data_IF_186472132548
#
_entry.id   IF_186472132548
#
_cell.length_a   1.000
_cell.length_b   1.000
_cell.length_c   1.000
_cell.angle_alpha   90.00
_cell.angle_beta   90.00
_cell.angle_gamma   90.00
#
_symmetry.space_group_name_H-M   'P 1'
#
loop_
_entity.id
_entity.type
_entity.pdbx_description
1 polymer ?
#
# COMPACT_ATOMS: atom_id res chain seq x y z
N UNK A 1 -16.73 22.08 21.60
CA UNK A 1 -15.96 22.88 23.40
C UNK A 1 -14.87 24.05 22.78
N UNK A 2 -15.24 25.20 23.67
CA UNK A 2 -14.08 25.89 23.51
C UNK A 2 -13.12 26.06 24.62
N UNK A 3 -12.13 26.04 23.94
CA UNK A 3 -10.97 26.32 24.72
C UNK A 3 -10.09 28.05 24.41
N UNK A 4 -9.88 28.85 25.56
CA UNK A 4 -9.24 29.95 25.35
C UNK A 4 -9.82 30.61 24.33
N UNK A 5 -11.39 30.72 23.50
CA UNK A 5 -11.80 31.76 22.99
C UNK A 5 -12.01 31.03 21.38
N UNK A 6 -11.06 29.90 21.12
CA UNK A 6 -11.01 28.78 19.98
C UNK A 6 -11.77 27.59 19.79
N UNK A 7 -12.84 27.25 18.85
CA UNK A 7 -13.09 25.67 18.57
C UNK A 7 -12.18 24.84 18.61
N UNK A 8 -12.67 24.38 19.64
CA UNK A 8 -11.84 22.85 19.28
C UNK A 8 -12.51 21.85 18.80
N UNK A 9 -11.56 21.09 17.75
CA UNK A 9 -12.48 20.33 16.78
C UNK A 9 -12.20 18.75 17.38
N UNK A 10 -12.75 17.72 17.86
CA UNK A 10 -12.74 16.14 17.90
C UNK A 10 -12.71 15.34 16.84
N UNK A 11 -11.45 14.70 17.20
CA UNK A 11 -11.31 13.50 15.84
C UNK A 11 -10.95 12.42 16.31
N UNK A 12 -11.81 11.22 16.00
CA UNK A 12 -12.20 9.98 16.54
C UNK A 12 -11.27 9.42 15.40
N UNK A 13 -10.00 8.05 15.53
CA UNK A 13 -9.43 7.29 15.07
C UNK A 13 -10.01 5.65 15.00
N UNK A 14 -10.24 5.25 13.91
CA UNK A 14 -10.90 4.01 13.64
C UNK A 14 -9.36 3.39 13.12
N UNK A 15 -9.36 1.95 13.44
CA UNK A 15 -8.17 1.23 13.18
C UNK A 15 -6.88 1.98 13.91
N UNK A 16 -5.78 1.10 13.62
CA UNK A 16 -3.98 1.41 13.89
C UNK A 16 -3.73 2.73 13.02
N UNK A 17 -3.61 4.04 13.19
CA UNK A 17 -3.19 5.12 13.14
C UNK A 17 -1.68 4.94 14.12
N UNK A 18 -0.86 5.42 12.72
CA UNK A 18 0.54 5.18 13.34
C UNK A 18 0.90 6.76 14.27
N UNK A 19 1.47 6.46 15.50
CA UNK A 19 0.85 7.23 16.96
C UNK A 19 2.24 8.57 16.64
N UNK A 20 2.69 8.83 15.56
CA UNK A 20 3.76 9.63 15.01
C UNK A 20 2.52 10.76 14.48
N UNK A 21 1.79 10.39 13.29
CA UNK A 21 0.80 11.49 12.75
C UNK A 21 -0.22 11.26 13.57
N UNK A 22 -0.59 10.78 14.79
CA UNK A 22 -1.74 11.54 15.38
C UNK A 22 -0.68 12.54 16.43
N UNK A 23 0.51 12.34 16.92
CA UNK A 23 1.15 13.49 17.97
C UNK A 23 0.89 14.64 16.97
N UNK A 24 1.40 14.47 15.74
CA UNK A 24 1.32 16.34 14.46
C UNK A 24 -0.14 16.62 15.21
N UNK A 25 -1.50 16.13 15.08
CA UNK A 25 -2.49 16.41 14.92
C UNK A 25 -3.40 16.58 16.13
N UNK A 26 -2.61 15.99 17.47
CA UNK A 26 -3.34 16.39 18.31
C UNK A 26 -2.38 17.73 19.07
N UNK A 27 -3.21 18.79 18.56
CA UNK A 27 -2.60 20.16 18.92
C UNK A 27 -4.05 20.85 20.07
N UNK A 28 -3.83 22.38 19.96
CA UNK A 28 -4.76 23.20 20.49
C UNK A 28 -6.06 23.59 19.81
N UNK A 29 -6.15 22.92 18.26
CA UNK A 29 -7.34 23.16 17.94
C UNK A 29 -8.07 21.76 17.60
N UNK A 30 -7.15 20.49 17.84
CA UNK A 30 -7.69 19.50 17.70
C UNK A 30 -7.70 18.27 18.91
N UNK A 31 -8.67 17.81 18.81
CA UNK A 31 -7.91 16.55 20.36
C UNK A 31 -8.81 15.11 19.94
N UNK A 32 -7.72 14.40 20.26
CA UNK A 32 -7.98 13.06 19.62
C UNK A 32 -8.55 12.39 20.98
N UNK A 33 -9.91 11.92 20.45
CA UNK A 33 -10.88 11.23 21.49
C UNK A 33 -11.41 10.13 20.85
N UNK A 34 -11.31 8.96 21.21
CA UNK A 34 -11.46 7.78 19.98
C UNK A 34 -12.86 6.82 21.02
N UNK A 35 -13.38 7.75 22.37
CA UNK A 35 -14.48 6.85 22.81
C UNK A 35 -15.87 8.44 22.58
N UNK A 36 -14.76 9.49 21.62
CA UNK A 36 -16.39 10.51 20.76
C UNK A 36 -17.66 9.64 20.36
N UNK A 37 -18.84 9.71 20.73
CA UNK A 37 -19.94 9.60 20.09
C UNK A 37 -20.07 10.42 18.97
N UNK A 38 -19.76 11.85 19.07
CA UNK A 38 -20.02 12.84 18.11
C UNK A 38 -18.96 13.24 17.42
N UNK A 39 -17.76 12.97 17.32
CA UNK A 39 -16.64 13.40 16.57
C UNK A 39 -16.86 14.20 15.43
N UNK A 40 -15.94 15.79 14.96
CA UNK A 40 -16.18 16.83 14.03
C UNK A 40 -15.46 15.97 13.01
N UNK A 41 -14.73 14.85 13.25
CA UNK A 41 -13.94 14.22 11.95
C UNK A 41 -13.41 13.25 12.21
N UNK A 42 -13.24 12.26 11.55
CA UNK A 42 -12.76 10.56 11.71
C UNK A 42 -11.37 10.46 10.44
N UNK A 43 -10.56 9.96 11.17
CA UNK A 43 -9.25 9.09 10.66
C UNK A 43 -9.41 8.04 10.59
N UNK A 44 -9.44 7.07 9.20
CA UNK A 44 -9.61 5.42 8.85
C UNK A 44 -8.58 5.14 8.10
N UNK A 45 -8.24 4.00 8.22
CA UNK A 45 -7.37 3.06 7.83
C UNK A 45 -8.16 1.93 6.86
N UNK A 46 -8.42 0.81 7.72
CA UNK A 46 -8.79 -0.17 6.61
C UNK A 46 -10.28 -0.97 6.83
N UNK A 47 -10.89 0.27 8.26
CA UNK A 47 -12.04 -0.22 8.96
C UNK A 47 -13.94 0.00 8.07
N UNK A 48 -14.37 -0.82 8.27
CA UNK A 48 -15.89 -0.65 7.03
C UNK A 48 -16.47 0.22 7.47
N UNK A 49 -16.51 1.34 7.13
CA UNK A 49 -17.59 2.43 7.58
C UNK A 49 -18.97 2.30 7.11
N UNK A 50 -19.31 1.13 5.96
CA UNK A 50 -20.76 1.13 5.63
C UNK A 50 -21.85 1.06 6.41
N UNK A 51 -22.38 1.19 6.96
CA UNK A 51 -23.61 1.29 7.88
C UNK A 51 -23.72 1.51 9.10
N UNK A 52 -22.48 2.58 9.08
CA UNK A 52 -22.37 3.58 10.50
C UNK A 52 -23.09 4.75 10.51
N UNK A 53 -24.15 4.99 11.47
CA UNK A 53 -24.92 6.20 11.17
C UNK A 53 -23.90 7.33 11.65
N UNK A 54 -23.79 8.55 11.12
CA UNK A 54 -22.92 9.32 10.87
C UNK A 54 -23.46 10.92 12.16
N UNK A 55 -23.43 11.34 13.32
CA UNK A 55 -23.60 12.50 13.58
C UNK A 55 -23.21 13.46 12.51
N UNK A 56 -24.43 15.01 13.37
CA UNK A 56 -24.89 16.03 12.32
C UNK A 56 -23.68 17.00 12.59
N UNK A 57 -22.75 16.42 13.52
CA UNK A 57 -21.52 17.27 13.72
C UNK A 57 -20.30 16.95 13.04
N UNK A 58 -20.47 15.77 11.93
CA UNK A 58 -19.28 15.22 11.35
C UNK A 58 -19.08 16.08 9.71
N UNK A 59 -18.04 16.35 9.97
CA UNK A 59 -17.69 17.45 8.77
C UNK A 59 -16.33 16.55 7.65
N UNK A 60 -15.66 15.80 8.18
CA UNK A 60 -14.66 15.04 7.31
C UNK A 60 -14.42 13.61 7.44
N UNK A 61 -13.95 13.00 6.78
CA UNK A 61 -13.64 11.82 7.08
C UNK A 61 -12.08 11.76 6.25
N UNK A 62 -11.08 11.50 6.87
CA UNK A 62 -9.41 11.45 6.03
C UNK A 62 -9.05 9.91 6.37
N UNK A 63 -9.31 8.95 4.95
CA UNK A 63 -8.26 7.57 4.94
C UNK A 63 -7.03 8.10 4.63
N UNK A 64 -6.31 7.04 5.50
CA UNK A 64 -4.63 6.69 5.51
C UNK A 64 -4.55 5.52 4.34
N UNK A 65 -4.88 5.90 2.91
CA UNK A 65 -4.71 5.01 1.99
C UNK A 65 -5.32 5.39 0.90
N UNK A 66 -5.12 4.82 -0.11
CA UNK A 66 -5.73 5.50 -1.77
C UNK A 66 -6.88 5.48 -2.01
N UNK A 67 -7.23 3.67 -1.54
CA UNK A 67 -8.77 3.41 -2.02
C UNK A 67 -9.65 4.21 -0.73
N UNK A 68 -11.02 4.26 -1.14
CA UNK A 68 -12.36 4.76 -0.28
C UNK A 68 -13.38 3.89 -0.75
N UNK A 69 -13.07 2.62 -0.86
CA UNK A 69 -14.13 1.15 -1.00
C UNK A 69 -14.49 0.86 0.67
N UNK A 70 -14.32 0.81 1.67
CA UNK A 70 -14.33 1.17 2.95
C UNK A 70 -15.21 2.23 3.80
N UNK A 71 -15.71 3.93 2.72
CA UNK A 71 -16.35 4.87 3.07
C UNK A 71 -17.83 4.79 2.10
N UNK A 72 -18.52 5.02 2.45
CA UNK A 72 -19.84 5.16 2.30
C UNK A 72 -20.01 6.57 1.16
N UNK A 73 -19.56 6.92 0.29
CA UNK A 73 -18.44 8.02 -0.12
C UNK A 73 -19.81 8.75 -0.62
N UNK A 74 -21.59 8.25 -1.22
CA UNK A 74 -22.30 8.73 -1.62
C UNK A 74 -23.33 9.17 -0.17
N UNK A 75 -23.47 8.81 0.90
CA UNK A 75 -24.01 9.04 1.70
C UNK A 75 -23.13 9.97 2.62
N UNK A 76 -21.76 9.98 2.87
CA UNK A 76 -20.70 11.38 2.94
C UNK A 76 -21.35 12.68 2.29
N UNK A 77 -21.79 12.25 1.09
CA UNK A 77 -21.78 13.68 0.02
C UNK A 77 -23.28 14.07 0.37
N UNK A 78 -24.62 13.43 0.62
CA UNK A 78 -25.76 13.75 0.99
C UNK A 78 -25.76 13.93 2.63
N UNK A 79 -24.96 14.13 3.55
CA UNK A 79 -24.45 14.84 4.76
C UNK A 79 -23.60 15.83 4.78
N UNK A 80 -23.37 16.36 3.70
CA UNK A 80 -21.99 17.35 3.40
C UNK A 80 -20.71 17.30 4.53
N UNK A 81 -20.80 15.53 4.60
CA UNK A 81 -18.79 15.10 5.06
C UNK A 81 -17.67 15.33 3.82
N UNK A 82 -16.89 16.11 3.77
CA UNK A 82 -15.86 16.08 3.03
C UNK A 82 -15.09 14.60 2.80
N UNK A 83 -14.31 13.86 2.09
CA UNK A 83 -13.88 12.89 2.48
C UNK A 83 -12.56 12.94 1.88
N UNK A 84 -11.56 12.67 2.24
CA UNK A 84 -10.10 12.91 1.85
C UNK A 84 -9.18 11.46 1.93
N UNK A 85 -8.36 11.43 1.03
CA UNK A 85 -7.42 9.87 0.88
C UNK A 85 -6.25 10.41 0.67
N UNK A 86 -5.41 9.21 0.66
CA UNK A 86 -4.32 9.95 0.60
C UNK A 86 -3.52 8.45 -0.85
N UNK A 87 -3.45 9.15 -1.96
CA UNK A 87 -2.94 8.44 -2.95
C UNK A 87 -1.66 8.67 -3.34
N UNK A 88 -0.58 7.40 -3.55
CA UNK A 88 0.40 7.13 -3.64
C UNK A 88 1.17 7.71 -2.42
N UNK A 89 0.89 7.85 -0.98
CA UNK A 89 1.63 7.49 0.27
C UNK A 89 2.73 6.44 0.32
N UNK A 90 2.21 5.07 -0.17
CA UNK A 90 2.86 3.87 0.43
C UNK A 90 2.78 3.41 -1.04
N UNK A 91 3.15 3.83 -2.45
CA UNK A 91 3.37 3.39 -3.66
C UNK A 91 4.83 3.31 -4.06
N UNK A 92 5.71 3.62 -3.09
CA UNK A 92 7.01 3.45 -2.97
C UNK A 92 7.40 1.56 -2.25
N UNK A 93 6.66 1.23 -1.18
CA UNK A 93 6.40 0.48 -0.77
C UNK A 93 5.80 -0.83 -0.82
N UNK A 94 4.63 -0.47 -1.52
CA UNK A 94 4.22 -1.82 -2.55
C UNK A 94 5.15 -2.15 -3.67
N UNK A 95 5.86 -0.81 -4.19
CA UNK A 95 6.54 -1.70 -5.40
C UNK A 95 7.37 -2.40 -4.77
N UNK A 96 8.46 -2.16 -3.78
CA UNK A 96 9.51 -2.97 -3.44
C UNK A 96 8.86 -4.22 -2.76
N UNK A 97 7.98 -4.64 -2.67
CA UNK A 97 6.72 -5.70 -2.00
C UNK A 97 7.17 -6.83 -3.88
N UNK A 98 6.33 -6.04 -4.60
CA UNK A 98 6.49 -6.44 -6.25
C UNK A 98 7.69 -6.81 -6.24
N UNK A 99 8.93 -6.24 -6.58
CA UNK A 99 9.84 -6.65 -6.76
C UNK A 99 10.83 -7.53 -5.94
N UNK A 100 10.28 -7.74 -4.57
CA UNK A 100 10.83 -8.74 -3.97
C UNK A 100 10.19 -9.96 -4.36
N UNK A 101 8.20 -9.93 -4.38
CA UNK A 101 7.66 -10.84 -5.64
C UNK A 101 8.19 -11.53 -6.58
N UNK A 102 8.58 -10.97 -7.28
CA UNK A 102 8.90 -11.26 -8.33
C UNK A 102 10.36 -12.48 -8.54
N UNK A 103 11.14 -11.55 -7.46
CA UNK A 103 12.62 -12.09 -7.57
C UNK A 103 12.22 -13.47 -6.89
N UNK A 104 11.41 -13.65 -5.68
CA UNK A 104 11.23 -14.44 -5.01
C UNK A 104 10.91 -16.05 -5.75
N UNK A 105 9.43 -15.35 -6.55
CA UNK A 105 8.49 -16.70 -7.17
C UNK A 105 9.66 -17.22 -8.82
N UNK A 106 10.73 -16.28 -9.13
CA UNK A 106 11.45 -16.96 -10.08
C UNK A 106 12.84 -17.58 -9.40
N UNK A 107 13.25 -17.79 -8.14
CA UNK A 107 14.51 -18.09 -7.76
C UNK A 107 14.06 -19.61 -6.95
N UNK A 108 12.91 -19.93 -6.67
CA UNK A 108 12.47 -20.98 -5.64
C UNK A 108 12.66 -20.48 -4.16
N UNK A 109 12.97 -19.41 -3.70
CA UNK A 109 13.58 -18.98 -2.81
C UNK A 109 13.23 -19.56 -1.38
N UNK A 110 11.69 -19.54 -1.57
CA UNK A 110 11.12 -19.70 -0.42
C UNK A 110 11.18 -22.04 0.30
N UNK A 111 10.80 -22.07 -0.84
CA UNK A 111 11.42 -23.52 -0.96
C UNK A 111 12.68 -24.05 -0.32
N UNK A 112 13.46 -23.32 -0.90
CA UNK A 112 15.14 -23.38 -0.54
C UNK A 112 15.17 -22.91 0.37
N UNK A 113 14.17 -22.21 1.28
CA UNK A 113 14.04 -21.90 2.94
C UNK A 113 14.12 -22.75 3.65
N UNK A 114 12.89 -23.55 3.10
CA UNK A 114 12.59 -24.62 4.18
C UNK A 114 13.10 -26.09 4.00
N UNK A 115 13.67 -26.15 3.04
CA UNK A 115 15.04 -27.66 2.50
C UNK A 115 15.74 -27.16 3.63
N UNK A 116 16.66 -26.12 3.82
CA UNK A 116 17.67 -25.70 3.98
C UNK A 116 17.52 -25.90 5.62
N UNK A 117 16.27 -25.64 6.02
CA UNK A 117 15.94 -25.68 7.61
C UNK A 117 15.61 -27.46 8.01
N UNK A 118 15.25 -28.34 7.09
CA UNK A 118 15.36 -29.91 7.14
C UNK A 118 16.49 -30.27 7.16
N UNK A 119 17.85 -29.33 7.06
CA UNK A 119 19.25 -30.34 6.96
C UNK A 119 19.07 -29.99 8.34
N UNK A 120 18.77 -29.19 9.36
CA UNK A 120 19.27 -28.98 10.84
C UNK A 120 19.30 -30.65 11.34
N UNK A 121 19.56 -30.77 12.24
CA UNK A 121 20.17 -32.36 12.88
C UNK A 121 20.21 -33.34 12.63
N UNK A 122 20.73 -32.83 11.26
CA UNK A 122 21.25 -34.50 10.16
C UNK A 122 22.31 -35.16 10.53
N UNK A 123 22.57 -36.26 10.75
CA UNK A 123 24.09 -36.53 10.65
C UNK A 123 25.08 -36.88 8.95
N UNK A 124 24.93 -36.04 8.41
CA UNK A 124 25.22 -35.56 7.55
C UNK A 124 26.10 -34.42 6.97
N UNK A 125 27.45 -34.25 6.66
CA UNK A 125 28.07 -33.12 6.50
C UNK A 125 27.19 -32.33 5.68
N UNK A 126 26.75 -30.79 5.67
CA UNK A 126 26.15 -30.01 5.63
C UNK A 126 26.22 -30.06 4.04
N UNK A 127 27.73 -29.67 3.75
CA UNK A 127 28.16 -29.46 2.62
C UNK A 127 27.78 -30.29 1.67
N UNK A 128 27.99 -31.34 1.33
CA UNK A 128 27.54 -32.38 0.86
C UNK A 128 26.06 -32.66 0.34
N UNK A 129 25.40 -32.11 1.72
CA UNK A 129 23.61 -31.92 1.47
C UNK A 129 23.68 -30.96 0.20
N UNK A 130 24.32 -29.64 0.77
CA UNK A 130 24.12 -28.53 -0.02
C UNK A 130 24.20 -29.00 -1.83
N UNK A 131 25.78 -29.58 -1.97
CA UNK A 131 26.15 -29.65 -3.56
C UNK A 131 25.15 -30.97 -3.92
N UNK A 132 24.37 -31.65 -3.41
CA UNK A 132 23.70 -32.51 -4.04
C UNK A 132 22.20 -32.24 -3.89
N UNK A 133 21.43 -31.28 -3.51
CA UNK A 133 20.16 -30.56 -2.82
C UNK A 133 20.24 -29.21 -3.93
N UNK A 134 21.12 -28.39 -3.88
CA UNK A 134 20.73 -27.30 -4.37
C UNK A 134 19.84 -26.99 -5.86
N UNK A 135 20.45 -28.29 -6.69
CA UNK A 135 20.34 -28.10 -8.13
C UNK A 135 18.55 -28.35 -8.24
N UNK A 136 17.48 -28.81 -7.01
CA UNK A 136 16.35 -28.76 -6.99
C UNK A 136 15.49 -27.13 -7.05
N UNK A 137 16.37 -26.33 -6.22
CA UNK A 137 16.14 -24.86 -6.63
C UNK A 137 16.52 -23.90 -7.80
N UNK A 138 16.97 -24.66 -8.54
CA UNK A 138 17.46 -23.68 -10.10
C UNK A 138 16.12 -22.75 -10.19
N UNK A 139 16.11 -21.78 -10.15
CA UNK A 139 15.26 -21.10 -10.87
C UNK A 139 15.73 -20.12 -11.86
N UNK A 140 14.83 -18.99 -12.68
CA UNK A 140 15.24 -18.65 -13.70
C UNK A 140 15.50 -16.91 -13.14
N UNK A 141 16.42 -16.37 -14.32
CA UNK A 141 16.61 -14.80 -13.96
C UNK A 141 15.51 -14.25 -14.86
N UNK A 142 14.50 -13.14 -13.86
CA UNK A 142 14.08 -12.16 -14.62
C UNK A 142 14.21 -10.92 -15.75
N UNK A 143 15.62 -11.00 -15.69
CA UNK A 143 16.46 -10.08 -16.97
C UNK A 143 16.14 -10.99 -18.27
N UNK A 144 15.49 -10.09 -19.14
CA UNK A 144 15.26 -10.44 -20.65
C UNK A 144 13.35 -10.79 -20.54
N UNK A 145 13.27 -11.07 -19.58
CA UNK A 145 11.52 -11.29 -19.65
C UNK A 145 10.99 -10.13 -19.82
N UNK A 146 9.50 -10.56 -20.05
CA UNK A 146 8.40 -9.25 -20.09
C UNK A 146 7.50 -9.20 -19.51
N UNK A 147 7.42 -7.99 -18.46
CA UNK A 147 6.81 -7.59 -17.06
C UNK A 147 5.40 -7.24 -17.77
N UNK A 148 4.17 -7.69 -18.18
CA UNK A 148 2.83 -7.44 -18.21
C UNK A 148 2.20 -6.08 -16.92
N UNK A 149 2.00 -5.17 -16.69
CA UNK A 149 1.45 -4.19 -16.06
C UNK A 149 -0.13 -3.83 -16.20
N UNK A 150 -1.17 -3.95 -15.48
CA UNK A 150 -2.45 -3.29 -15.76
C UNK A 150 -2.56 -2.39 -14.47
N UNK A 151 -2.73 -1.14 -15.32
CA UNK A 151 -3.25 0.10 -13.98
C UNK A 151 -1.47 0.81 -13.69
N UNK A 152 -0.94 2.17 -14.78
CA UNK A 152 -0.15 2.84 -14.81
C UNK A 152 -0.36 3.91 -14.14
N UNK A 153 -1.08 3.90 -12.37
CA UNK A 153 -1.03 4.83 -11.62
C UNK A 153 0.14 4.71 -10.79
N UNK A 154 0.11 5.29 -9.91
CA UNK A 154 1.48 5.59 -8.91
C UNK A 154 2.39 4.92 -8.22
N UNK A 155 1.62 3.08 -8.20
CA UNK A 155 2.40 1.92 -8.09
C UNK A 155 2.47 1.03 -9.56
N UNK A 156 1.97 1.43 -10.43
CA UNK A 156 2.34 0.64 -11.39
C UNK A 156 3.37 1.50 -12.77
N UNK A 157 3.42 2.66 -12.37
CA UNK A 157 4.65 3.27 -12.95
C UNK A 157 5.93 3.00 -12.46
N UNK A 158 5.79 3.08 -11.08
CA UNK A 158 7.18 3.03 -10.61
C UNK A 158 7.34 1.46 -10.26
N UNK A 159 6.32 0.10 -10.22
CA UNK A 159 6.67 -0.85 -11.10
C UNK A 159 7.53 -1.06 -12.50
N UNK A 160 6.64 -0.76 -13.28
CA UNK A 160 7.29 -0.46 -14.81
C UNK A 160 9.02 -0.16 -14.60
N UNK A 161 9.10 1.56 -14.22
CA UNK A 161 10.42 1.85 -14.46
C UNK A 161 11.29 0.87 -13.49
N UNK A 162 11.50 0.40 -12.06
CA UNK A 162 12.02 -0.76 -11.60
C UNK A 162 12.22 -1.91 -12.48
N UNK A 163 11.29 -2.61 -12.79
CA UNK A 163 11.61 -3.24 -13.63
C UNK A 163 12.41 -3.84 -15.10
N UNK A 164 12.24 -2.45 -15.70
CA UNK A 164 13.59 -1.47 -16.78
C UNK A 164 14.80 -1.59 -15.85
N UNK A 165 15.22 -1.33 -15.26
CA UNK A 165 16.13 -1.12 -14.56
C UNK A 165 16.85 -2.54 -13.60
N UNK A 166 15.94 -3.83 -13.85
CA UNK A 166 16.53 -4.95 -13.73
C UNK A 166 16.48 -5.78 -15.04
N UNK A 167 16.42 -4.63 -16.18
CA UNK A 167 17.04 -5.69 -17.51
C UNK A 167 15.44 -6.32 -17.70
N UNK A 168 14.12 -6.13 -17.73
CA UNK A 168 13.33 -6.91 -18.09
C UNK A 168 12.62 -5.97 -19.07
N UNK A 169 11.40 -5.96 -19.97
CA UNK A 169 10.67 -5.54 -21.10
C UNK A 169 9.60 -5.64 -20.60
N UNK A 170 9.16 -4.40 -20.37
CA UNK A 170 7.65 -4.12 -19.95
C UNK A 170 6.51 -3.28 -20.60
N UNK A 171 5.36 -4.08 -20.87
CA UNK A 171 4.51 -3.88 -21.38
C UNK A 171 3.18 -3.20 -20.55
N UNK A 172 2.89 -1.92 -20.77
CA UNK A 172 2.20 -1.66 -19.96
C UNK A 172 0.50 -1.30 -20.58
N UNK A 173 -0.38 -1.30 -19.64
CA UNK A 173 -2.06 -1.06 -20.17
C UNK A 173 -2.85 -0.69 -18.84
N UNK A 174 -3.33 1.05 -19.52
CA UNK A 174 -3.87 1.74 -18.66
C UNK A 174 -4.73 2.45 -19.33
N UNK A 175 -6.61 2.62 -19.49
CA UNK A 175 -7.03 3.50 -20.53
C UNK A 175 -7.31 4.35 -19.97
N UNK A 176 -6.97 5.00 -18.60
CA UNK A 176 -7.20 5.90 -17.94
C UNK A 176 -6.05 6.66 -17.07
N UNK A 177 -4.55 6.65 -17.78
CA UNK A 177 -3.52 7.24 -17.19
C UNK A 177 -3.28 8.54 -17.30
N UNK A 178 -3.15 9.10 -16.06
CA UNK A 178 -3.00 10.23 -15.45
C UNK A 178 -2.02 11.57 -16.18
N UNK A 179 -1.35 12.93 -16.79
CA UNK A 179 -0.69 13.26 -17.31
C UNK A 179 0.55 12.97 -15.94
N UNK A 180 0.47 12.80 -15.07
CA UNK A 180 1.59 13.06 -13.92
C UNK A 180 2.50 11.50 -14.47
N UNK A 181 1.67 10.58 -14.05
CA UNK A 181 1.95 8.87 -14.10
C UNK A 181 2.56 8.88 -15.92
N UNK A 182 2.06 9.46 -16.73
CA UNK A 182 3.03 9.77 -18.04
C UNK A 182 4.28 10.45 -18.35
N UNK A 183 4.25 10.93 -17.01
CA UNK A 183 5.53 11.94 -16.97
C UNK A 183 6.55 11.39 -16.25
N UNK A 184 6.59 10.61 -15.38
CA UNK A 184 6.65 9.85 -14.54
C UNK A 184 7.11 8.45 -14.93
N UNK A 185 6.56 7.68 -16.19
CA UNK A 185 6.82 6.53 -16.55
C UNK A 185 8.40 6.82 -17.83
N UNK A 186 8.81 5.75 -17.89
CA UNK A 186 10.15 5.31 -18.79
C UNK A 186 9.45 5.56 -20.23
N UNK A 187 10.15 5.87 -21.13
CA UNK A 187 9.87 5.80 -22.51
C UNK A 187 9.70 4.60 -23.15
N UNK A 188 10.50 3.84 -22.51
CA UNK A 188 10.66 2.57 -22.53
C UNK A 188 9.61 1.12 -22.64
N UNK A 189 8.65 1.49 -21.64
CA UNK A 189 7.36 0.76 -21.74
C UNK A 189 6.97 0.89 -22.61
N UNK A 190 6.48 0.16 -23.37
CA UNK A 190 5.54 0.06 -24.26
C UNK A 190 4.12 -0.54 -24.34
N UNK A 191 3.40 0.17 -24.95
CA UNK A 191 1.64 0.28 -25.05
C UNK A 191 1.38 -1.28 -25.26
N UNK A 192 0.71 -1.63 -24.61
CA UNK A 192 -0.28 -2.67 -24.75
C UNK A 192 -1.77 -2.45 -25.52
N UNK A 193 -2.04 -2.74 -26.70
CA UNK A 193 -3.23 -2.10 -27.22
C UNK A 193 -4.52 -3.47 -26.96
#
# INVERSE_FOLDING_TARGET
MYRDGFKTYTIKTLNNIDKSALDIINNENFILNNESEEPDAIIVRSFNMHGMHFNNNLKAIARAGAGVNNIPVDQCTEHGIAVFNTPGANANAVKELVIAALIASSRNLFAGVEWVKSLAGRDVPVKEMVETGKKQFVGREIKGKTLGVIGLGSIGTLVANDALLLGMHVIGYDPFISVDAAWNMSREVQRAN
#
